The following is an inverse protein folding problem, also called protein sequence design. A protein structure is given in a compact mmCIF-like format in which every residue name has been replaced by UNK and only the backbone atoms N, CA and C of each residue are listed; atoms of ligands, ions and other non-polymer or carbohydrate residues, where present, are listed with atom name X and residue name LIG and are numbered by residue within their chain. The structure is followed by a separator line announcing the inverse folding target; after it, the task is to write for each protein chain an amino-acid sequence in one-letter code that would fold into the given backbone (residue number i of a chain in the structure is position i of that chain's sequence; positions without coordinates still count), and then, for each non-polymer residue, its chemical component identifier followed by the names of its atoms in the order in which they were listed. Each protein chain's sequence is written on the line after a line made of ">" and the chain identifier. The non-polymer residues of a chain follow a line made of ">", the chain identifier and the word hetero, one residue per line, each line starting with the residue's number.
data_IF_967999556927
#
_entry.id   IF_967999556927
#
_cell.length_a   1.000
_cell.length_b   1.000
_cell.length_c   1.000
_cell.angle_alpha   90.00
_cell.angle_beta   90.00
_cell.angle_gamma   90.00
#
_symmetry.space_group_name_H-M   'P 1'
#
loop_
_entity.id
_entity.type
_entity.pdbx_description
1 polymer ?
#
# COMPACT_ATOMS: atom_id res chain seq x y z
N UNK A 1 27.17 29.40 -18.53
CA UNK A 1 27.38 28.96 -18.03
C UNK A 1 26.32 28.54 -17.61
N UNK A 2 26.75 28.60 -17.93
CA UNK A 2 25.77 28.17 -17.66
C UNK A 2 25.44 27.62 -16.86
N UNK A 3 25.39 27.68 -17.26
CA UNK A 3 24.82 27.10 -16.96
C UNK A 3 24.32 26.30 -17.39
N UNK A 4 24.45 26.79 -17.23
CA UNK A 4 23.96 26.05 -17.31
C UNK A 4 23.48 25.51 -17.25
N UNK A 5 23.56 25.98 -16.88
CA UNK A 5 23.07 25.35 -16.77
C UNK A 5 22.73 24.69 -16.82
N UNK A 6 22.74 25.04 -16.61
CA UNK A 6 22.74 24.64 -16.85
C UNK A 6 22.01 23.95 -16.32
N UNK A 7 22.00 24.72 -16.37
CA UNK A 7 21.40 24.01 -16.31
C UNK A 7 21.45 22.70 -16.09
N UNK A 8 20.87 23.45 -15.87
CA UNK A 8 20.51 22.77 -15.96
C UNK A 8 20.77 21.95 -15.80
N UNK A 9 20.47 22.61 -15.49
CA UNK A 9 20.61 21.86 -15.25
C UNK A 9 19.80 21.61 -14.74
N UNK A 10 19.88 21.80 -14.84
CA UNK A 10 19.38 21.73 -14.17
C UNK A 10 18.87 21.11 -13.52
N UNK A 11 18.60 21.59 -13.37
CA UNK A 11 18.26 21.17 -13.14
C UNK A 11 18.13 20.79 -12.99
N UNK A 12 17.83 20.50 -12.84
CA UNK A 12 17.54 19.73 -12.55
C UNK A 12 17.01 19.54 -11.95
N UNK A 13 17.19 19.70 -11.07
CA UNK A 13 17.17 18.71 -10.42
C UNK A 13 16.72 18.23 -10.18
N UNK A 14 16.88 18.43 -9.98
CA UNK A 14 16.45 17.18 -9.75
C UNK A 14 16.37 16.37 -8.91
N UNK A 15 16.20 16.10 -8.08
CA UNK A 15 16.17 15.63 -7.32
C UNK A 15 15.48 14.39 -7.05
N UNK A 16 15.91 14.20 -5.95
CA UNK A 16 14.40 13.28 -6.05
C UNK A 16 14.08 12.77 -7.01
N UNK A 17 14.58 12.60 -7.99
CA UNK A 17 14.29 12.05 -8.87
C UNK A 17 13.75 10.47 -9.64
N UNK A 18 14.52 9.89 -8.87
CA UNK A 18 14.07 8.22 -8.52
C UNK A 18 13.01 8.24 -8.17
N UNK A 19 12.11 8.78 -7.25
CA UNK A 19 10.90 8.46 -6.49
C UNK A 19 9.89 8.86 -7.84
N UNK A 20 9.89 10.48 -8.13
CA UNK A 20 9.28 10.84 -9.04
C UNK A 20 9.19 9.80 -10.41
N UNK A 21 10.20 9.20 -10.73
CA UNK A 21 10.35 8.40 -12.30
C UNK A 21 9.98 7.23 -11.55
N UNK A 22 9.65 6.59 -10.42
CA UNK A 22 9.40 5.15 -9.66
C UNK A 22 7.64 5.73 -9.80
N UNK A 23 6.87 6.62 -9.26
CA UNK A 23 6.08 6.64 -9.61
C UNK A 23 5.12 7.38 -10.75
N UNK A 24 5.89 7.85 -11.83
CA UNK A 24 5.31 7.76 -13.17
C UNK A 24 5.68 6.51 -13.82
N UNK A 25 5.84 5.41 -13.48
CA UNK A 25 6.15 3.91 -14.36
C UNK A 25 5.34 3.44 -13.84
N UNK A 26 4.44 4.04 -12.68
CA UNK A 26 3.38 3.04 -12.29
C UNK A 26 1.69 4.25 -12.45
N UNK A 27 0.51 3.72 -12.83
CA UNK A 27 -0.56 4.61 -12.84
C UNK A 27 -0.67 5.12 -11.57
N UNK A 28 -0.86 6.42 -11.36
CA UNK A 28 -1.26 7.01 -10.44
C UNK A 28 -2.51 6.37 -9.84
N UNK A 29 -3.34 5.96 -10.46
CA UNK A 29 -4.33 5.65 -9.47
C UNK A 29 -5.06 3.96 -9.85
N UNK A 30 -3.59 3.09 -9.52
CA UNK A 30 -4.24 1.93 -10.10
C UNK A 30 -4.47 1.42 -8.51
N UNK A 31 -5.86 1.51 -7.92
CA UNK A 31 -6.67 0.46 -6.35
C UNK A 31 -6.59 -0.65 -7.14
N UNK A 32 -7.24 -1.22 -8.16
CA UNK A 32 -6.60 -2.70 -7.90
C UNK A 32 -5.70 -3.36 -7.77
N UNK A 33 -4.18 -2.72 -8.50
CA UNK A 33 -3.57 -3.63 -7.79
C UNK A 33 -3.08 -3.12 -6.32
N UNK A 34 -3.51 -2.14 -5.83
CA UNK A 34 -3.14 -2.07 -4.31
C UNK A 34 -3.69 -2.96 -3.96
N UNK A 35 -5.40 -3.10 -4.23
CA UNK A 35 -6.51 -4.01 -3.41
C UNK A 35 -5.78 -5.55 -3.40
N UNK A 36 -5.43 -5.98 -4.81
CA UNK A 36 -4.77 -7.03 -5.02
C UNK A 36 -3.22 -7.45 -4.06
N UNK A 37 -2.55 -6.43 -4.02
CA UNK A 37 -1.28 -6.46 -2.67
C UNK A 37 -2.04 -6.61 -1.37
N UNK A 38 -2.95 -5.84 -0.71
CA UNK A 38 -3.75 -5.79 0.01
C UNK A 38 -4.45 -7.50 0.30
N UNK A 39 -4.97 -7.94 -0.73
CA UNK A 39 -5.73 -9.28 -0.82
C UNK A 39 -4.35 -10.76 -0.66
N UNK A 40 -3.50 -10.27 -1.04
CA UNK A 40 -2.28 -11.34 -1.31
C UNK A 40 -1.63 -11.17 0.33
N UNK A 41 -1.93 -9.81 0.99
CA UNK A 41 -1.32 -10.37 2.68
C UNK A 41 -2.78 -10.72 3.32
N UNK A 42 -3.70 -10.73 3.29
CA UNK A 42 -4.51 -11.21 3.97
C UNK A 42 -4.93 -12.86 3.89
N UNK A 43 -4.38 -13.45 2.76
CA UNK A 43 -4.45 -14.66 2.51
C UNK A 43 -3.08 -15.52 2.67
N UNK A 44 -1.87 -14.45 2.79
CA UNK A 44 -1.02 -15.42 2.89
C UNK A 44 0.11 -14.60 3.34
N UNK A 45 -0.06 -14.95 5.07
CA UNK A 45 0.95 -13.90 6.08
C UNK A 45 2.44 -13.90 5.40
N UNK A 46 2.91 -14.86 5.14
CA UNK A 46 4.16 -14.35 4.43
C UNK A 46 4.56 -13.39 3.07
N UNK A 47 3.50 -13.06 2.31
CA UNK A 47 3.27 -12.20 1.28
C UNK A 47 3.68 -10.48 1.78
N UNK A 48 2.80 -10.23 4.07
CA UNK A 48 3.40 -9.38 4.08
C UNK A 48 5.13 -8.90 4.06
N UNK A 49 5.63 -9.70 4.22
CA UNK A 49 7.14 -9.74 4.46
C UNK A 49 8.13 -9.05 3.40
N UNK A 50 7.15 -10.02 2.52
CA UNK A 50 7.90 -9.60 1.20
C UNK A 50 7.21 -8.54 0.49
N UNK A 51 6.25 -7.72 0.70
CA UNK A 51 5.82 -6.36 -0.09
C UNK A 51 6.43 -5.32 1.10
N UNK A 52 6.55 -5.46 2.35
CA UNK A 52 6.95 -4.60 3.09
C UNK A 52 8.64 -4.11 3.07
N UNK A 53 9.24 -5.13 1.99
CA UNK A 53 10.60 -4.92 1.97
C UNK A 53 10.26 -3.92 0.41
N UNK A 54 9.78 -3.97 -0.07
CA UNK A 54 9.26 -3.27 -1.27
C UNK A 54 8.83 -2.15 -1.42
N UNK A 55 7.53 -1.92 -0.60
CA UNK A 55 6.13 -1.29 -0.23
C UNK A 55 6.69 -0.45 0.96
N UNK A 56 6.10 1.11 1.48
CA UNK A 56 5.65 1.55 2.38
C UNK A 56 4.54 2.05 2.59
N UNK A 57 3.72 1.96 3.57
CA UNK A 57 2.49 2.66 3.46
C UNK A 57 1.95 3.87 2.75
N UNK A 58 3.22 4.54 2.57
CA UNK A 58 2.78 5.87 1.67
C UNK A 58 3.13 5.58 0.08
N UNK A 59 3.20 4.75 -0.14
CA UNK A 59 3.19 4.40 -1.42
C UNK A 59 1.98 3.83 -1.94
N UNK A 60 0.95 3.82 -1.07
CA UNK A 60 -0.35 3.63 -0.90
C UNK A 60 -1.26 4.72 -1.51
N UNK A 61 -2.45 4.44 -2.70
CA UNK A 61 -2.62 5.85 -2.91
C UNK A 61 -4.23 5.46 -2.40
N UNK A 62 -4.95 4.60 -2.15
CA UNK A 62 -6.00 4.43 -1.71
C UNK A 62 -6.01 4.41 -0.42
N UNK A 63 -6.64 5.20 0.37
CA UNK A 63 -7.05 5.58 1.72
C UNK A 63 -7.13 4.10 2.50
N UNK A 64 -8.22 3.42 2.11
CA UNK A 64 -7.88 1.96 2.45
C UNK A 64 -7.43 0.84 2.45
N UNK A 65 -6.53 0.96 1.02
CA UNK A 65 -5.39 0.05 1.25
C UNK A 65 -4.28 0.35 2.28
N UNK A 66 -4.06 1.53 1.80
CA UNK A 66 -2.94 2.16 2.82
C UNK A 66 -3.32 1.90 4.53
N UNK A 67 -4.52 1.67 5.16
CA UNK A 67 -4.94 1.78 6.39
C UNK A 67 -4.66 0.11 6.46
N UNK A 68 -4.79 -0.58 5.57
CA UNK A 68 -5.10 -2.07 5.57
C UNK A 68 -3.89 -3.09 5.90
N UNK A 69 -2.63 -1.32 5.23
CA UNK A 69 -1.40 -2.43 5.12
C UNK A 69 -0.92 -1.84 6.45
N UNK A 70 -1.24 -1.03 6.81
CA UNK A 70 -0.91 -0.12 8.13
C UNK A 70 -1.14 -1.36 9.55
N UNK A 71 -2.42 -1.48 9.61
CA UNK A 71 -2.59 -2.60 10.25
C UNK A 71 -1.97 -4.01 10.17
N UNK A 72 -1.73 -4.05 9.10
CA UNK A 72 -1.49 -5.56 9.28
C UNK A 72 0.63 -5.64 9.33
N UNK A 73 1.18 -4.11 9.36
CA UNK A 73 2.45 -3.78 9.75
C UNK A 73 2.03 -4.53 11.39
N UNK A 74 1.14 -3.72 11.78
CA UNK A 74 1.42 -3.36 13.60
C UNK A 74 1.18 -4.84 14.28
N UNK A 75 0.33 -5.91 13.24
CA UNK A 75 -0.25 -6.77 13.55
C UNK A 75 1.13 -8.22 13.66
N UNK A 76 1.78 -7.47 12.89
CA UNK A 76 3.50 -8.15 12.50
C UNK A 76 3.99 -8.19 13.55
N UNK A 77 3.92 -6.96 13.85
CA UNK A 77 5.14 -6.63 14.97
C UNK A 77 4.84 -7.12 16.13
N UNK A 78 3.76 -7.41 16.51
CA UNK A 78 3.23 -7.92 17.88
C UNK A 78 2.81 -9.30 17.48
N UNK A 79 3.31 -9.93 16.40
CA UNK A 79 3.55 -11.28 16.19
C UNK A 79 2.19 -12.08 16.10
N UNK A 80 1.19 -11.42 15.90
CA UNK A 80 -0.35 -11.79 15.50
C UNK A 80 -0.32 -11.97 14.48
N UNK A 81 -1.63 -13.08 14.18
CA UNK A 81 -1.84 -13.38 12.39
C UNK A 81 -2.63 -12.72 11.92
N UNK A 82 -2.45 -12.53 10.36
CA UNK A 82 -2.81 -11.39 10.08
C UNK A 82 -3.74 -11.96 9.17
N UNK A 83 -4.87 -11.70 9.07
CA UNK A 83 -6.23 -12.24 8.56
C UNK A 83 -7.07 -11.06 8.15
N UNK A 84 -8.54 -11.14 7.39
CA UNK A 84 -9.28 -9.94 7.36
C UNK A 84 -9.45 -10.36 8.63
N UNK A 85 -10.54 -10.78 9.50
CA UNK A 85 -10.70 -10.94 10.65
C UNK A 85 -9.79 -9.89 11.72
N UNK A 86 -8.64 -10.32 11.52
CA UNK A 86 -7.65 -9.33 12.63
C UNK A 86 -7.21 -8.01 12.28
N UNK A 87 -7.00 -8.14 11.14
CA UNK A 87 -6.91 -6.64 10.15
C UNK A 87 -8.11 -6.00 10.55
N UNK A 88 -9.44 -6.37 10.27
CA UNK A 88 -10.82 -5.57 10.69
C UNK A 88 -10.61 -5.43 12.06
N UNK A 89 -10.08 -6.26 13.44
CA UNK A 89 -9.86 -5.93 14.68
C UNK A 89 -9.09 -4.86 15.02
N UNK A 90 -8.29 -4.61 13.97
CA UNK A 90 -6.87 -3.39 14.07
C UNK A 90 -7.38 -2.46 14.08
N UNK A 91 -8.29 -2.48 12.29
CA UNK A 91 -8.61 -1.35 11.92
C UNK A 91 -9.86 -0.27 12.80
N UNK A 92 -10.46 -1.55 13.56
CA UNK A 92 -11.47 -0.81 14.72
C UNK A 92 -10.87 -0.39 16.02
N UNK A 93 -9.58 -0.74 16.27
CA UNK A 93 -9.00 -0.87 17.31
C UNK A 93 -8.25 0.94 17.14
N UNK A 94 -7.45 0.98 15.68
CA UNK A 94 -7.43 2.34 15.31
C UNK A 94 -8.52 3.15 15.31
N UNK A 95 -9.21 3.15 15.12
CA UNK A 95 -10.45 3.59 15.25
C UNK A 95 -10.38 4.54 13.62
N UNK A 96 -10.16 3.57 12.61
CA UNK A 96 -10.58 3.31 11.03
C UNK A 96 -11.31 2.56 10.32
N UNK A 97 -11.70 1.41 10.95
CA UNK A 97 -12.36 0.88 10.23
C UNK A 97 -13.65 1.14 9.29
N UNK A 98 -14.54 2.37 9.89
CA UNK A 98 -15.36 3.14 9.22
C UNK A 98 -14.68 3.68 8.22
N UNK A 99 -13.43 4.29 7.71
CA UNK A 99 -12.93 4.62 7.08
C UNK A 99 -12.57 3.98 5.70
N UNK A 100 -12.15 3.04 6.10
CA UNK A 100 -11.93 1.88 5.14
C UNK A 100 -13.52 0.87 4.20
N UNK A 101 -14.88 1.39 5.01
CA UNK A 101 -16.17 1.08 4.57
C UNK A 101 -16.48 -0.18 5.45
N UNK A 102 -15.92 -0.58 6.82
CA UNK A 102 -16.12 -1.44 7.34
C UNK A 102 -15.27 -2.87 6.81
N UNK A 103 -15.66 -4.10 7.51
CA UNK A 103 -14.68 -4.99 7.63
C UNK A 103 -15.85 -5.61 5.69
N UNK A 104 -16.88 -4.89 5.30
CA UNK A 104 -17.05 -5.89 4.01
C UNK A 104 -16.29 -5.45 2.95
N UNK A 105 -15.29 -4.09 3.24
CA UNK A 105 -13.90 -3.87 2.24
C UNK A 105 -12.76 -4.97 2.12
N UNK A 106 -12.64 -5.23 3.38
CA UNK A 106 -11.97 -6.64 3.29
C UNK A 106 -12.08 -8.11 2.94
N UNK A 107 -13.64 -8.07 3.05
CA UNK A 107 -14.14 -9.60 2.44
C UNK A 107 -14.40 -9.26 0.78
N UNK A 108 -14.28 -7.57 0.16
CA UNK A 108 -14.67 -7.72 -0.85
C UNK A 108 -13.35 -7.23 -2.08
N UNK A 109 -12.11 -7.78 -1.02
CA UNK A 109 -10.91 -7.23 -1.92
C UNK A 109 -10.55 -8.41 -1.90
N UNK A 110 -10.79 -9.12 -0.84
CA UNK A 110 -10.41 -11.27 -0.82
C UNK A 110 -11.34 -11.57 -1.95
N UNK A 111 -12.50 -11.23 -1.87
CA UNK A 111 -13.23 -11.91 -3.39
C UNK A 111 -13.03 -11.16 -4.68
N UNK A 112 -13.04 -10.30 -4.82
CA UNK A 112 -12.34 -9.38 -6.00
C UNK A 112 -11.00 -9.89 -6.87
N UNK A 113 -10.16 -9.98 -5.74
CA UNK A 113 -9.09 -10.49 -6.26
C UNK A 113 -8.76 -12.27 -6.43
N UNK A 114 -9.38 -12.82 -5.80
CA UNK A 114 -9.14 -14.54 -5.70
C UNK A 114 -10.08 -15.60 -6.08
N UNK A 115 -11.60 -15.31 -6.52
CA UNK A 115 -12.43 -15.98 -6.81
C UNK A 115 -11.57 -16.23 -8.16
N UNK A 116 -11.43 -16.83 -8.61
CA UNK A 116 -11.60 -16.93 -9.90
C UNK A 116 -11.44 -17.67 -11.24
N UNK A 117 -11.48 -17.31 -11.60
CA UNK A 117 -11.69 -17.25 -12.27
C UNK A 117 -11.49 -17.59 -12.71
#
# INVERSE_FOLDING_TARGET
>A
MVNSNTGQLSAFPQQPRSNQRFAQQLPPHDISAEEAVVAAILLDETALVKVSAILQSDDFFDVSCKAAFEASLLLEERGEQITATTVGHELERLGLLDTVGGEKFLAEVISKHFTAE
#
